data_IF_407490071819
#
_entry.id   IF_407490071819
#
_cell.length_a   1.000
_cell.length_b   1.000
_cell.length_c   1.000
_cell.angle_alpha   90.00
_cell.angle_beta   90.00
_cell.angle_gamma   90.00
#
_symmetry.space_group_name_H-M   'P 1'
#
loop_
_entity.id
_entity.type
_entity.pdbx_description
1 polymer ?
#
# COMPACT_ATOMS: atom_id res chain seq x y z
N UNK A 1 28.40 -9.49 -10.29
CA UNK A 1 27.66 -9.38 -8.99
C UNK A 1 26.50 -8.99 -9.66
N UNK A 2 25.38 -9.60 -9.25
CA UNK A 2 24.15 -9.98 -10.01
C UNK A 2 22.88 -9.82 -8.94
N UNK A 3 21.98 -8.92 -9.09
CA UNK A 3 21.20 -8.49 -7.75
C UNK A 3 20.08 -9.32 -7.97
N UNK A 4 19.95 -10.47 -7.95
CA UNK A 4 18.38 -11.37 -8.03
C UNK A 4 17.30 -10.64 -7.65
N UNK A 5 16.33 -10.11 -9.05
CA UNK A 5 14.68 -9.88 -8.27
C UNK A 5 14.86 -11.44 -7.51
N UNK A 6 13.97 -10.99 -6.34
CA UNK A 6 13.04 -11.97 -5.42
C UNK A 6 12.19 -11.54 -4.96
N UNK A 7 10.92 -11.03 -5.86
CA UNK A 7 9.65 -10.80 -5.49
C UNK A 7 8.80 -11.93 -4.86
N UNK A 8 9.27 -12.08 -3.54
CA UNK A 8 8.90 -13.51 -2.69
C UNK A 8 7.13 -12.86 -2.16
N UNK A 9 6.48 -13.66 -3.26
CA UNK A 9 4.88 -14.32 -2.65
C UNK A 9 4.23 -13.98 -1.73
N UNK A 10 3.31 -12.93 -2.38
CA UNK A 10 2.22 -12.81 -2.15
C UNK A 10 1.44 -14.32 -2.76
N UNK A 11 1.25 -15.29 -2.26
CA UNK A 11 0.75 -16.53 -2.83
C UNK A 11 -0.62 -16.25 -3.44
N UNK A 12 -0.97 -16.23 -4.79
CA UNK A 12 -2.28 -15.82 -5.28
C UNK A 12 -2.41 -17.45 -5.35
N UNK A 13 -4.04 -17.30 -4.14
CA UNK A 13 -4.72 -18.26 -4.32
C UNK A 13 -5.69 -18.01 -5.76
N UNK A 14 -5.05 -19.23 -6.65
CA UNK A 14 -6.36 -19.41 -7.91
C UNK A 14 -6.81 -18.53 -9.35
N UNK A 15 -6.72 -17.75 -9.49
CA UNK A 15 -7.75 -17.67 -10.66
C UNK A 15 -7.03 -17.96 -12.04
N UNK A 16 -7.63 -18.98 -12.97
CA UNK A 16 -7.44 -19.14 -14.45
C UNK A 16 -6.95 -18.44 -15.70
N UNK A 17 -6.52 -18.44 -16.06
CA UNK A 17 -5.55 -17.62 -17.65
C UNK A 17 -7.23 -17.40 -18.39
N UNK A 18 -7.63 -16.25 -18.66
CA UNK A 18 -8.64 -16.52 -19.37
C UNK A 18 -9.60 -15.32 -18.77
N UNK A 19 -9.54 -13.91 -19.02
CA UNK A 19 -10.14 -12.66 -19.49
C UNK A 19 -9.41 -11.12 -18.93
N UNK A 20 -9.53 -10.20 -20.34
CA UNK A 20 -9.11 -8.81 -19.48
C UNK A 20 -10.41 -8.52 -18.95
N UNK A 21 -10.96 -8.65 -17.65
CA UNK A 21 -11.63 -8.05 -17.36
C UNK A 21 -11.33 -6.72 -16.55
N UNK A 22 -11.46 -5.90 -16.35
CA UNK A 22 -11.67 -4.52 -15.93
C UNK A 22 -11.80 -4.89 -14.29
N UNK A 23 -10.53 -5.66 -13.72
CA UNK A 23 -10.99 -6.21 -12.10
C UNK A 23 -11.01 -4.98 -11.29
N UNK A 24 -11.62 -4.35 -11.47
CA UNK A 24 -11.68 -3.74 -10.37
C UNK A 24 -10.48 -4.11 -8.95
N UNK A 25 -9.23 -2.87 -8.67
CA UNK A 25 -8.78 -3.61 -7.97
C UNK A 25 -8.82 -3.64 -6.26
N UNK A 26 -8.83 -4.69 -5.74
CA UNK A 26 -9.53 -4.93 -4.31
C UNK A 26 -8.28 -3.42 -3.56
N UNK A 27 -9.03 -3.26 -1.97
CA UNK A 27 -8.46 -2.53 -1.45
C UNK A 27 -6.71 -2.86 -0.66
N UNK A 28 -6.52 -4.38 -0.68
CA UNK A 28 -4.93 -5.27 -0.52
C UNK A 28 -4.42 -4.57 -1.42
N UNK A 29 -4.81 -5.41 -3.18
CA UNK A 29 -3.81 -4.68 -4.36
C UNK A 29 -3.35 -3.51 -4.29
N UNK A 30 -4.32 -2.41 -3.65
CA UNK A 30 -4.30 -0.69 -3.74
C UNK A 30 -3.01 -0.34 -2.72
N UNK A 31 -2.78 -1.22 -1.64
CA UNK A 31 -2.34 -1.10 -0.37
C UNK A 31 -0.99 -1.73 -0.65
N UNK A 32 -0.79 -2.46 -1.29
CA UNK A 32 0.12 -3.70 -2.06
C UNK A 32 1.08 -2.38 -2.94
N UNK A 33 0.71 -1.47 -3.94
CA UNK A 33 0.62 -0.33 -4.41
C UNK A 33 1.73 0.37 -3.59
N UNK A 34 0.94 0.98 -3.01
CA UNK A 34 1.01 2.42 -2.08
C UNK A 34 2.66 1.79 -1.59
N UNK A 35 2.27 0.64 -0.55
CA UNK A 35 3.79 0.20 -0.06
C UNK A 35 5.09 0.05 -0.70
N UNK A 36 4.52 -0.80 -2.04
CA UNK A 36 5.77 -0.84 -2.98
C UNK A 36 6.64 0.82 -3.24
N UNK A 37 5.31 1.25 -4.01
CA UNK A 37 6.17 2.72 -4.51
C UNK A 37 6.76 3.54 -3.23
N UNK A 38 6.05 3.40 -1.94
CA UNK A 38 6.77 3.95 -0.85
C UNK A 38 8.48 3.64 -0.33
N UNK A 39 8.28 2.27 -0.55
CA UNK A 39 9.45 0.91 -0.44
C UNK A 39 10.61 1.09 -1.53
N UNK A 40 10.36 1.70 -2.69
CA UNK A 40 10.90 2.10 -3.36
C UNK A 40 11.65 3.18 -3.26
N UNK A 41 11.08 4.37 -2.53
CA UNK A 41 11.45 5.16 -2.61
C UNK A 41 12.27 6.17 -1.51
N UNK A 42 11.61 5.20 0.03
CA UNK A 42 11.90 5.45 1.19
C UNK A 42 12.67 4.23 1.90
N UNK A 43 13.02 2.83 1.11
CA UNK A 43 13.55 1.52 1.93
C UNK A 43 12.57 1.02 2.46
N UNK A 44 12.15 -0.11 2.83
CA UNK A 44 11.27 -0.72 3.24
C UNK A 44 10.95 -0.38 4.80
N UNK A 45 11.76 -0.21 5.95
CA UNK A 45 11.89 0.10 6.90
C UNK A 45 11.26 1.50 7.40
N UNK A 46 11.58 2.81 6.72
CA UNK A 46 10.85 3.73 6.67
C UNK A 46 9.45 3.82 6.28
N UNK A 47 9.14 2.90 5.20
CA UNK A 47 7.77 2.69 4.65
C UNK A 47 6.82 2.34 6.26
N UNK A 48 7.37 0.99 6.71
CA UNK A 48 7.00 0.13 7.68
C UNK A 48 6.69 1.21 9.18
N UNK A 49 7.46 2.15 9.31
CA UNK A 49 7.64 3.21 10.30
C UNK A 49 6.38 3.98 9.84
N UNK A 50 5.95 5.06 8.99
CA UNK A 50 5.07 5.80 8.58
C UNK A 50 4.02 5.09 8.53
N UNK A 51 3.67 4.25 7.89
CA UNK A 51 2.30 3.02 7.91
C UNK A 51 1.90 2.99 9.43
N UNK A 52 2.90 2.12 10.49
CA UNK A 52 2.47 2.56 11.46
C UNK A 52 2.19 3.89 12.21
N UNK A 53 2.33 4.73 12.08
CA UNK A 53 2.42 6.04 12.64
C UNK A 53 0.97 6.69 11.91
N UNK A 54 0.26 6.28 10.91
CA UNK A 54 -0.45 6.92 10.12
C UNK A 54 -1.50 5.68 10.65
N UNK A 55 -1.54 4.78 10.43
CA UNK A 55 -2.31 3.64 11.17
C UNK A 55 -3.08 3.97 12.21
N UNK A 56 -4.24 4.80 12.07
CA UNK A 56 -5.21 5.00 13.53
C UNK A 56 -6.94 4.96 12.88
N UNK A 57 -7.15 4.04 14.06
CA UNK A 57 -8.66 4.04 13.93
C UNK A 57 -8.71 1.86 13.90
N UNK A 58 -9.92 1.35 14.38
CA UNK A 58 -10.10 0.25 14.19
C UNK A 58 -9.81 -0.89 13.45
N UNK A 59 -10.13 -0.63 11.87
CA UNK A 59 -9.81 -1.53 10.88
C UNK A 59 -8.46 -1.85 11.07
N UNK A 60 -7.88 -0.19 11.25
CA UNK A 60 -6.33 0.30 10.66
C UNK A 60 -5.40 -0.41 11.79
N UNK A 61 -5.69 -0.79 13.13
CA UNK A 61 -5.67 -1.61 14.43
C UNK A 61 -4.93 -3.27 13.93
N UNK A 62 -5.29 -3.42 12.56
CA UNK A 62 -5.24 -5.08 12.25
C UNK A 62 -3.93 -4.89 10.66
N UNK A 63 -4.08 -3.98 10.32
CA UNK A 63 -2.92 -4.02 9.97
C UNK A 63 -1.47 -3.87 10.29
N UNK A 64 -0.56 -4.74 10.98
CA UNK A 64 0.26 -5.26 11.65
C UNK A 64 1.70 -4.94 10.44
N UNK A 65 2.35 -3.91 10.92
CA UNK A 65 3.78 -4.19 10.24
C UNK A 65 4.78 -4.55 11.15
N UNK A 66 5.16 -6.03 10.37
CA UNK A 66 6.05 -6.96 11.57
C UNK A 66 7.78 -6.85 10.77
N UNK A 67 8.84 -6.85 11.20
CA UNK A 67 10.00 -7.45 11.01
C UNK A 67 10.36 -8.71 10.87
N UNK A 68 10.54 -9.76 9.82
CA UNK A 68 10.63 -11.19 9.90
C UNK A 68 12.10 -11.15 9.25
N UNK A 69 13.27 -11.36 9.95
CA UNK A 69 14.45 -11.77 9.91
C UNK A 69 14.98 -9.77 9.53
N UNK A 70 14.96 -9.53 8.19
CA UNK A 70 15.67 -8.21 7.66
C UNK A 70 14.45 -7.78 6.78
N UNK A 71 13.30 -8.24 6.62
CA UNK A 71 12.47 -7.94 5.80
C UNK A 71 10.99 -7.42 6.31
N UNK A 72 10.47 -6.19 6.50
CA UNK A 72 9.08 -5.94 7.13
C UNK A 72 8.12 -6.47 5.76
N UNK A 73 7.21 -6.62 6.76
CA UNK A 73 6.40 -7.72 6.07
C UNK A 73 5.33 -7.11 6.63
N UNK A 74 4.12 -6.96 6.27
CA UNK A 74 2.47 -5.92 6.81
C UNK A 74 1.10 -7.64 6.83
N UNK A 75 0.59 -7.36 7.48
CA UNK A 75 -0.89 -7.90 7.36
C UNK A 75 -1.95 -7.07 7.22
N UNK A 76 -3.29 -7.41 6.93
CA UNK A 76 -4.04 -6.60 6.15
C UNK A 76 -5.50 -6.76 6.88
N UNK A 77 -6.40 -6.26 6.90
CA UNK A 77 -7.51 -7.02 7.23
C UNK A 77 -8.19 -7.73 6.33
N UNK A 78 -8.43 -8.56 6.42
CA UNK A 78 -9.41 -9.71 5.60
C UNK A 78 -10.35 -9.48 4.68
N UNK A 79 -11.43 -8.48 5.06
CA UNK A 79 -12.00 -7.40 4.29
C UNK A 79 -11.93 -6.86 3.44
N UNK A 80 -10.35 -6.81 2.97
CA UNK A 80 -9.44 -5.60 2.28
C UNK A 80 -9.46 -6.33 1.04
N UNK A 81 -9.55 -7.96 1.12
CA UNK A 81 -9.02 -8.69 0.14
C UNK A 81 -10.37 -9.05 -1.22
N UNK A 82 -11.74 -8.40 -0.56
CA UNK A 82 -12.95 -8.83 -0.97
C UNK A 82 -13.08 -7.42 -2.04
N UNK A 83 -13.66 -7.41 -3.10
CA UNK A 83 -13.95 -6.09 -3.86
C UNK A 83 -14.58 -5.09 -3.73
N UNK A 84 -15.13 -5.33 -2.32
CA UNK A 84 -16.37 -4.21 -1.71
C UNK A 84 -15.39 -3.44 -1.22
N UNK A 85 -16.43 -2.00 -1.51
CA UNK A 85 -16.00 -0.67 -1.35
C UNK A 85 -15.36 -0.33 0.36
N UNK A 86 -16.09 -0.96 1.13
CA UNK A 86 -15.45 -1.09 2.52
C UNK A 86 -14.02 -0.69 2.84
N UNK A 87 -12.99 -1.61 2.59
CA UNK A 87 -12.05 -1.19 2.59
C UNK A 87 -10.97 0.13 2.03
N UNK A 88 -11.61 0.48 1.17
CA UNK A 88 -11.33 1.59 0.27
C UNK A 88 -11.06 3.20 1.51
N UNK A 89 -12.14 3.13 2.67
CA UNK A 89 -12.14 4.64 3.31
C UNK A 89 -11.28 4.36 4.50
N UNK A 90 -10.76 3.41 4.72
CA UNK A 90 -9.98 3.20 5.54
C UNK A 90 -8.51 3.16 5.19
N UNK A 91 -8.55 3.14 3.97
CA UNK A 91 -7.10 3.07 3.22
C UNK A 91 -7.02 4.14 2.74
N UNK A 92 -8.05 5.26 2.15
CA UNK A 92 -7.80 6.37 2.43
C UNK A 92 -7.77 7.41 4.02
N UNK A 93 -8.56 7.39 4.91
CA UNK A 93 -7.62 7.58 6.56
C UNK A 93 -6.04 7.04 6.35
N UNK A 94 -6.18 6.12 5.62
CA UNK A 94 -4.55 5.95 5.97
C UNK A 94 -3.38 7.12 5.36
N UNK A 95 -4.12 7.18 4.31
CA UNK A 95 -3.40 7.90 3.21
C UNK A 95 -3.47 9.70 3.81
N UNK A 96 -4.50 9.91 4.02
CA UNK A 96 -4.69 11.12 4.97
C UNK A 96 -3.64 11.59 6.02
N UNK A 97 -3.41 10.49 6.97
CA UNK A 97 -2.39 10.16 8.05
C UNK A 97 -1.03 10.23 7.38
N UNK A 98 -0.14 9.51 6.25
CA UNK A 98 0.49 9.68 5.51
C UNK A 98 1.06 10.88 4.99
N UNK A 99 0.27 11.50 4.55
CA UNK A 99 0.33 12.94 3.65
C UNK A 99 1.23 14.07 3.95
N UNK A 100 0.92 14.46 5.68
CA UNK A 100 1.88 15.42 6.64
C UNK A 100 2.87 14.86 6.42
N UNK A 101 3.13 13.58 6.87
CA UNK A 101 4.13 12.90 7.30
C UNK A 101 5.12 12.64 6.31
N UNK A 102 4.85 12.77 5.30
CA UNK A 102 5.64 12.57 3.47
C UNK A 102 5.65 13.77 3.00
N UNK A 103 5.13 14.83 3.52
CA UNK A 103 5.39 16.34 3.33
C UNK A 103 6.46 17.09 4.07
N UNK A 104 6.21 16.43 5.44
CA UNK A 104 6.98 16.78 6.36
C UNK A 104 8.52 16.39 5.89
N UNK A 105 8.47 15.24 5.66
CA UNK A 105 10.12 14.58 5.58
C UNK A 105 10.96 14.23 4.31
N UNK A 106 10.10 14.78 3.13
CA UNK A 106 10.42 14.70 1.90
C UNK A 106 10.23 15.71 0.80
N UNK A 107 9.11 16.84 1.76
CA UNK A 107 8.65 18.01 0.99
C UNK A 107 7.10 16.97 0.09
N UNK A 108 7.27 17.11 -1.61
CA UNK A 108 6.23 16.92 -2.40
C UNK A 108 6.48 15.53 -3.40
N UNK A 109 7.97 15.29 -3.47
CA UNK A 109 8.80 14.20 -4.21
C UNK A 109 7.79 12.95 -4.42
N UNK A 110 7.40 12.62 -2.85
CA UNK A 110 7.03 11.10 -2.67
C UNK A 110 5.92 10.85 -3.24
N UNK A 111 4.73 12.32 -2.80
CA UNK A 111 3.40 12.34 -3.19
C UNK A 111 3.13 12.17 -4.89
N UNK A 112 4.31 13.18 -5.35
CA UNK A 112 4.49 13.37 -6.69
C UNK A 112 4.44 11.70 -7.32
N UNK A 113 5.56 11.15 -6.87
CA UNK A 113 6.06 9.63 -7.75
C UNK A 113 4.52 8.69 -6.97
N UNK A 114 4.15 8.69 -5.68
CA UNK A 114 3.07 7.94 -5.85
C UNK A 114 1.73 8.39 -6.79
N UNK A 115 1.35 9.90 -7.49
CA UNK A 115 0.77 10.43 -8.31
C UNK A 115 0.87 9.82 -9.62
N UNK A 116 2.32 9.55 -10.10
CA UNK A 116 2.53 8.66 -10.89
C UNK A 116 2.20 7.43 -11.45
N UNK A 117 2.10 6.64 -10.36
CA UNK A 117 1.39 5.35 -10.14
C UNK A 117 -0.40 5.24 -10.85
N UNK A 118 -0.08 4.65 -12.19
CA UNK A 118 -1.60 4.81 -12.71
C UNK A 118 -2.92 4.19 -12.09
N UNK A 119 -2.70 3.00 -11.35
CA UNK A 119 -3.74 2.87 -10.31
C UNK A 119 -3.78 3.16 -8.49
N UNK A 120 -2.87 4.10 -8.38
CA UNK A 120 -3.33 4.91 -7.13
C UNK A 120 -3.51 6.37 -7.59
N UNK A 121 -3.84 6.73 -8.99
CA UNK A 121 -4.22 7.87 -9.21
C UNK A 121 -6.02 7.43 -9.67
N UNK A 122 -6.35 6.17 -10.27
CA UNK A 122 -7.33 5.61 -10.21
C UNK A 122 -8.20 6.32 -9.27
N UNK A 123 -7.55 5.92 -8.09
CA UNK A 123 -8.55 5.31 -7.31
C UNK A 123 -8.69 6.36 -6.16
N UNK A 124 -8.16 8.03 -6.33
CA UNK A 124 -8.18 8.82 -5.63
C UNK A 124 -7.91 8.90 -3.94
N UNK A 125 -7.14 7.87 -3.56
CA UNK A 125 -6.56 7.92 -2.34
C UNK A 125 -5.93 9.22 -1.67
N UNK A 126 -5.03 9.85 -2.96
CA UNK A 126 -3.66 10.32 -2.55
C UNK A 126 -4.48 12.27 -2.89
N UNK A 127 -5.85 12.36 -3.16
CA UNK A 127 -6.56 13.86 -3.40
C UNK A 127 -7.11 13.69 -1.97
N UNK A 128 -6.07 14.86 -1.07
CA UNK A 128 -6.46 15.58 -0.16
C UNK A 128 -6.90 16.74 -0.37
N UNK A 129 -8.09 17.46 0.16
CA UNK A 129 -8.18 19.05 0.62
C UNK A 129 -6.94 19.17 0.58
#
# INVERSE_FOLDING_TARGET
>A
MAFGLIASAIRHVGAAPGSREDTELTTAQLFALLWSALADTLGTAATAVLVRCSARGAALEQVAVRQERLEYTYTLPPSWSDPAPAGLEDLRELCRGLRPLLVELTGTVVLRHLESVAPLRASGLLEGE
#
